data_IF_967030830206
#
_entry.id   IF_967030830206
#
_cell.length_a   1.000
_cell.length_b   1.000
_cell.length_c   1.000
_cell.angle_alpha   90.00
_cell.angle_beta   90.00
_cell.angle_gamma   90.00
#
_symmetry.space_group_name_H-M   'P 1'
#
loop_
_entity.id
_entity.type
_entity.pdbx_description
1 polymer ?
#
# COMPACT_ATOMS: atom_id res chain seq x y z
N UNK A 1 0.87 -1.13 12.56
CA UNK A 1 0.29 -2.10 12.82
C UNK A 1 0.57 -2.38 11.68
N UNK A 2 0.26 -4.40 11.69
CA UNK A 2 0.47 -4.75 10.63
C UNK A 2 -0.63 -5.54 9.51
N UNK A 3 -1.02 -5.52 8.22
CA UNK A 3 -1.60 -5.85 7.70
C UNK A 3 -0.63 -7.15 6.82
N UNK A 4 -1.70 -7.88 6.32
CA UNK A 4 -1.54 -9.35 6.10
C UNK A 4 -1.67 -9.33 4.63
N UNK A 5 -0.47 -9.33 4.14
CA UNK A 5 -0.06 -9.71 1.93
C UNK A 5 -0.87 -11.48 2.24
N UNK A 6 -1.49 -11.02 1.01
CA UNK A 6 -1.90 -12.88 1.02
C UNK A 6 -1.64 -12.95 -0.85
N UNK A 7 -1.61 -14.18 -1.08
CA UNK A 7 -0.99 -14.68 -2.08
C UNK A 7 -2.49 -14.65 -2.97
N UNK A 8 -2.06 -15.82 -4.22
CA UNK A 8 -3.38 -15.66 -4.78
C UNK A 8 -4.41 -17.02 -4.62
N UNK A 9 -3.85 -17.94 -3.31
CA UNK A 9 -4.59 -18.67 -2.77
C UNK A 9 -4.97 -18.20 -1.51
N UNK A 10 -4.69 -17.18 -1.27
CA UNK A 10 -4.89 -16.76 0.18
C UNK A 10 -5.05 -16.99 1.21
N UNK A 11 -3.17 -17.48 1.07
CA UNK A 11 -2.28 -17.84 2.54
C UNK A 11 -1.51 -16.50 2.66
N UNK A 12 -1.49 -16.24 4.16
CA UNK A 12 -0.36 -15.41 4.70
C UNK A 12 1.20 -15.49 3.64
N UNK A 13 1.61 -14.28 2.87
CA UNK A 13 3.01 -14.35 2.53
C UNK A 13 3.53 -13.13 2.39
N UNK A 14 3.30 -12.24 3.37
CA UNK A 14 4.12 -11.41 4.28
C UNK A 14 3.08 -9.89 4.73
N UNK A 15 3.80 -9.06 5.63
CA UNK A 15 2.73 -8.13 6.66
C UNK A 15 3.62 -6.60 5.88
N UNK A 16 2.33 -6.08 5.48
CA UNK A 16 2.73 -4.48 5.29
C UNK A 16 2.59 -3.30 6.64
N UNK A 17 3.11 -2.70 6.81
CA UNK A 17 3.12 -1.98 7.90
C UNK A 17 1.77 -0.57 8.02
N UNK A 18 1.25 -0.40 8.60
CA UNK A 18 0.16 1.09 7.97
C UNK A 18 0.45 1.41 10.01
N UNK A 19 -0.08 2.70 9.69
CA UNK A 19 -0.34 3.65 10.65
C UNK A 19 -1.93 3.57 11.27
N UNK A 20 -1.92 3.45 13.16
CA UNK A 20 -3.07 3.11 13.24
C UNK A 20 -4.48 3.75 12.73
N UNK A 21 -4.22 5.29 12.49
CA UNK A 21 -5.34 5.95 12.00
C UNK A 21 -5.85 5.35 10.76
N UNK A 22 -4.86 4.82 9.73
CA UNK A 22 -4.93 4.76 8.71
C UNK A 22 -6.14 3.38 8.67
N UNK A 23 -6.52 2.37 9.25
CA UNK A 23 -6.92 1.09 9.56
C UNK A 23 -8.53 1.46 9.20
N UNK A 24 -9.36 1.94 9.30
CA UNK A 24 -10.57 2.10 8.67
C UNK A 24 -10.80 2.62 7.20
N UNK A 25 -9.60 2.86 6.43
CA UNK A 25 -9.27 3.44 5.43
C UNK A 25 -8.63 2.17 4.76
N UNK A 26 -7.71 1.87 5.14
CA UNK A 26 -7.42 0.18 4.55
C UNK A 26 -7.46 -1.18 4.78
N UNK A 27 -8.26 -1.75 6.18
CA UNK A 27 -9.09 -2.67 6.20
C UNK A 27 -10.27 -2.72 6.18
N UNK A 28 -10.89 -2.96 4.90
CA UNK A 28 -12.30 -3.02 4.06
C UNK A 28 -12.75 -4.21 3.99
N UNK A 29 -14.19 -4.12 3.48
CA UNK A 29 -14.36 -5.80 3.29
C UNK A 29 -14.29 -5.50 1.56
N UNK A 30 -14.01 -6.59 0.60
CA UNK A 30 -13.27 -6.92 -0.44
C UNK A 30 -11.81 -6.28 -0.73
N UNK A 31 -10.81 -5.69 0.13
CA UNK A 31 -9.70 -5.10 0.14
C UNK A 31 -9.31 -6.73 0.31
N UNK A 32 -8.38 -6.91 -0.84
CA UNK A 32 -7.41 -8.23 -0.58
C UNK A 32 -6.14 -7.47 -0.98
N UNK A 33 -5.14 -7.11 -0.19
CA UNK A 33 -4.17 -6.91 -0.22
C UNK A 33 -2.78 -7.91 -0.48
N UNK A 34 -2.05 -7.58 -1.35
CA UNK A 34 -1.05 -8.12 -2.25
C UNK A 34 0.13 -7.91 -2.63
N UNK A 35 1.13 -8.52 -2.63
CA UNK A 35 2.64 -7.81 -2.56
C UNK A 35 2.57 -7.78 -4.35
N UNK A 36 3.07 -6.91 -5.33
CA UNK A 36 2.96 -6.42 -6.65
C UNK A 36 4.31 -6.24 -7.17
N UNK A 37 4.65 -6.73 -8.15
CA UNK A 37 5.91 -6.49 -8.95
C UNK A 37 6.13 -6.15 -10.11
N UNK A 38 6.33 -4.88 -10.60
CA UNK A 38 6.44 -4.40 -12.22
C UNK A 38 7.48 -3.97 -12.31
N UNK A 39 8.20 -4.62 -13.11
CA UNK A 39 10.29 -4.28 -13.26
C UNK A 39 10.85 -4.64 -11.94
N UNK A 40 11.65 -3.53 -11.39
CA UNK A 40 12.11 -3.36 -10.21
C UNK A 40 11.32 -2.71 -9.20
N UNK A 41 9.85 -2.50 -9.58
CA UNK A 41 9.26 -1.73 -8.84
C UNK A 41 8.23 -2.74 -7.97
N UNK A 42 8.61 -2.29 -6.33
CA UNK A 42 7.73 -3.70 -5.70
C UNK A 42 6.70 -2.47 -5.02
N UNK A 43 5.25 -3.10 -4.96
CA UNK A 43 4.11 -2.12 -4.07
C UNK A 43 3.33 -2.87 -3.97
N UNK A 44 2.62 -2.53 -2.70
CA UNK A 44 1.45 -3.09 -1.99
C UNK A 44 -0.20 -2.90 -2.97
N UNK A 45 -0.40 -3.94 -3.15
CA UNK A 45 -1.71 -3.54 -4.50
C UNK A 45 -3.05 -4.11 -3.29
N UNK A 46 -4.34 -3.66 -3.52
CA UNK A 46 -5.56 -4.55 -3.53
C UNK A 46 -6.39 -4.39 -5.01
N UNK A 47 -6.38 -5.48 -5.52
CA UNK A 47 -7.74 -5.22 -6.77
C UNK A 47 -8.86 -5.80 -6.26
N UNK A 48 -9.39 -4.40 -6.66
CA UNK A 48 -11.05 -4.37 -6.39
C UNK A 48 -11.89 -4.16 -8.13
N UNK A 49 -13.48 -4.54 -7.48
CA UNK A 49 -14.23 -3.67 -8.55
C UNK A 49 -13.96 -2.65 -9.46
N UNK A 50 -12.93 -1.68 -8.84
CA UNK A 50 -13.14 -0.59 -9.58
C UNK A 50 -11.77 -0.65 -10.26
N UNK A 51 -10.96 -1.85 -10.10
CA UNK A 51 -9.77 -1.61 -10.47
C UNK A 51 -8.80 -1.79 -9.31
N UNK A 52 -7.70 -1.69 -9.91
CA UNK A 52 -6.19 -1.68 -8.85
C UNK A 52 -5.82 -0.23 -7.69
N UNK A 53 -5.65 -0.92 -6.52
CA UNK A 53 -5.21 0.73 -5.52
C UNK A 53 -3.76 -0.22 -4.60
N UNK A 54 -2.91 1.36 -5.03
CA UNK A 54 -2.25 1.17 -3.96
C UNK A 54 -1.84 1.85 -3.02
N UNK A 55 -1.39 0.84 -1.98
CA UNK A 55 -1.78 1.21 -0.36
C UNK A 55 -0.92 2.42 -0.15
N UNK A 56 -0.22 2.88 -0.33
CA UNK A 56 0.16 4.40 -0.16
C UNK A 56 0.16 5.24 -1.11
N UNK A 57 -0.46 5.34 -1.96
CA UNK A 57 -1.43 6.08 -3.21
C UNK A 57 -2.54 6.47 -1.99
N UNK A 58 -3.44 5.68 -1.33
CA UNK A 58 -4.71 5.51 -0.49
C UNK A 58 -4.47 5.95 0.74
N UNK A 59 -3.17 5.76 1.22
CA UNK A 59 -2.52 6.45 2.62
C UNK A 59 -2.69 8.00 2.04
N UNK A 60 -2.02 8.59 0.94
CA UNK A 60 -1.30 9.86 1.10
C UNK A 60 -2.19 10.63 0.27
N UNK A 61 -3.27 9.78 -0.67
CA UNK A 61 -3.84 10.59 -1.77
C UNK A 61 -3.27 12.06 -2.36
N UNK A 62 -2.18 11.50 -2.93
CA UNK A 62 -1.09 12.51 -3.52
C UNK A 62 -2.36 13.34 -4.84
N UNK A 63 -1.76 14.85 -5.29
CA UNK A 63 -2.52 15.13 -6.69
C UNK A 63 -1.58 14.15 -7.39
N UNK A 64 -2.03 15.02 -8.82
CA UNK A 64 -1.20 14.07 -9.89
C UNK A 64 -0.13 15.14 -10.47
N UNK A 65 0.59 16.02 -9.68
CA UNK A 65 1.79 16.47 -9.64
C UNK A 65 2.97 15.99 -8.60
N UNK A 66 2.24 15.08 -8.01
CA UNK A 66 3.17 14.03 -6.77
C UNK A 66 3.35 12.55 -6.81
N UNK A 67 4.51 12.22 -6.32
CA UNK A 67 4.56 10.91 -6.45
C UNK A 67 4.58 10.89 -4.75
N UNK A 68 3.91 9.29 -4.02
CA UNK A 68 4.70 9.26 -2.56
C UNK A 68 5.85 8.38 -2.58
N UNK A 69 6.70 8.78 -1.80
CA UNK A 69 7.96 8.46 -1.84
C UNK A 69 8.22 7.68 -0.27
N UNK A 70 8.95 6.33 -0.29
CA UNK A 70 8.96 5.39 0.78
C UNK A 70 10.62 6.10 1.59
N UNK A 71 10.34 6.80 2.91
CA UNK A 71 11.82 7.36 3.44
C UNK A 71 12.47 6.70 3.45
N UNK A 72 12.26 5.32 4.15
CA UNK A 72 13.35 4.43 4.33
C UNK A 72 13.60 3.59 3.15
N UNK A 73 13.00 3.81 1.83
CA UNK A 73 12.77 2.82 0.62
C UNK A 73 12.32 1.59 0.92
N UNK A 74 11.57 1.20 2.27
CA UNK A 74 10.63 -0.33 2.40
C UNK A 74 9.94 -0.14 1.61
N UNK A 75 9.27 -0.52 0.97
CA UNK A 75 7.58 -0.75 0.09
C UNK A 75 6.93 -1.58 1.10
N UNK A 76 6.80 -1.82 1.95
CA UNK A 76 6.13 -2.43 3.06
C UNK A 76 5.95 -2.22 4.27
N UNK A 77 6.77 -0.97 4.52
CA UNK A 77 6.56 0.37 5.65
C UNK A 77 5.86 1.30 5.03
N UNK A 78 4.41 1.60 4.94
CA UNK A 78 3.41 2.40 4.50
C UNK A 78 2.64 2.94 6.20
N UNK A 79 3.29 3.18 6.85
CA UNK A 79 3.10 4.12 7.95
C UNK A 79 3.70 5.75 7.79
N UNK A 80 2.34 6.44 7.73
CA UNK A 80 2.48 8.33 7.21
C UNK A 80 3.90 8.66 7.68
N UNK A 81 4.56 8.23 8.92
CA UNK A 81 5.84 8.85 9.27
C UNK A 81 6.74 8.17 7.96
N UNK A 82 6.84 7.30 7.74
CA UNK A 82 7.24 6.09 6.49
C UNK A 82 7.46 6.76 5.04
N UNK A 83 6.08 7.87 4.65
CA UNK A 83 5.57 8.06 3.47
C UNK A 83 5.68 9.84 3.29
N UNK A 84 5.94 10.08 2.07
CA UNK A 84 5.87 11.78 1.85
C UNK A 84 5.63 11.96 0.18
N UNK A 85 5.10 13.06 0.29
CA UNK A 85 4.33 13.36 -1.36
C UNK A 85 5.31 13.68 -2.05
N UNK A 86 6.15 13.88 -3.20
CA UNK A 86 7.27 14.83 -3.88
C UNK A 86 7.21 15.03 -5.25
N UNK A 87 7.17 16.27 -5.70
CA UNK A 87 7.17 16.49 -7.35
C UNK A 87 7.33 15.39 -7.86
N UNK A 88 6.52 14.97 -9.08
CA UNK A 88 6.65 14.09 -10.48
C UNK A 88 8.10 14.19 -10.77
#
# INVERSE_FOLDING_TARGET
MGIILRDKFGNHKDTALISMEDVNKVVKDGYNWVLYKKGTETMVVANTSEGRIRLDMLIMDPDETMKVHHINLNPLDNRRKNLENQPI
#
